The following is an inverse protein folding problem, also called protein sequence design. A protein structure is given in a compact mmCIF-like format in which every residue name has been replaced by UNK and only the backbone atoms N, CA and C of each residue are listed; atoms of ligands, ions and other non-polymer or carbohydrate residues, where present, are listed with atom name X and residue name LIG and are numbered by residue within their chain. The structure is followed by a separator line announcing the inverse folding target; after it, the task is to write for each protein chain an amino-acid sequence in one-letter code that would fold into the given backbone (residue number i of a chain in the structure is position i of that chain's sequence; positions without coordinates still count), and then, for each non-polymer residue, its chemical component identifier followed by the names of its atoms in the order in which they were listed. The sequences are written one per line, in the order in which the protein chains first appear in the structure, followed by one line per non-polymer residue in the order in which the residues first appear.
data_IF_053840457531
#
_entry.id   IF_053840457531
#
_cell.length_a   1.000
_cell.length_b   1.000
_cell.length_c   1.000
_cell.angle_alpha   90.00
_cell.angle_beta   90.00
_cell.angle_gamma   90.00
#
_symmetry.space_group_name_H-M   'P 1'
#
loop_
_entity.id
_entity.type
_entity.pdbx_description
1 polymer ?
#
# COMPACT_ATOMS: atom_id res chain seq x y z
N UNK A 1 22.90 -23.38 -3.01
CA UNK A 1 23.25 -22.38 -1.75
C UNK A 1 22.50 -23.02 -0.48
N UNK A 2 22.97 -22.84 0.48
CA UNK A 2 22.03 -23.06 1.50
C UNK A 2 21.01 -22.22 2.11
N UNK A 3 19.96 -21.96 2.46
CA UNK A 3 19.07 -21.11 2.36
C UNK A 3 18.41 -21.15 4.35
N UNK A 4 18.52 -20.69 5.01
CA UNK A 4 17.61 -20.96 5.94
C UNK A 4 16.51 -19.88 6.71
N UNK A 5 15.43 -20.55 6.30
CA UNK A 5 13.93 -19.58 6.19
C UNK A 5 14.02 -19.28 7.83
N UNK A 6 13.81 -18.41 8.52
CA UNK A 6 13.05 -18.05 9.65
C UNK A 6 12.07 -16.91 9.26
N UNK A 7 11.01 -17.97 9.88
CA UNK A 7 9.39 -17.43 10.15
C UNK A 7 9.43 -17.65 11.37
N UNK A 8 8.35 -16.57 12.46
CA UNK A 8 8.21 -16.34 13.65
C UNK A 8 7.13 -16.99 14.00
N UNK A 9 5.65 -16.85 12.69
CA UNK A 9 4.85 -17.41 13.06
C UNK A 9 4.32 -18.36 11.30
N UNK A 10 5.25 -19.52 10.91
CA UNK A 10 5.33 -20.07 9.93
C UNK A 10 3.32 -20.80 9.77
N UNK A 11 3.01 -20.63 8.44
CA UNK A 11 1.57 -21.29 8.26
C UNK A 11 1.57 -23.22 8.66
N UNK A 12 2.00 -23.44 9.81
CA UNK A 12 2.02 -24.98 10.34
C UNK A 12 0.40 -25.16 10.71
N UNK A 13 0.58 -26.18 10.85
CA UNK A 13 -0.67 -26.80 11.29
C UNK A 13 -1.03 -26.42 12.63
N UNK A 14 -2.41 -25.98 13.15
CA UNK A 14 -2.86 -25.39 14.03
C UNK A 14 -2.72 -23.87 14.17
N UNK A 15 -1.72 -23.23 13.58
CA UNK A 15 -1.87 -21.97 13.31
C UNK A 15 -3.18 -21.22 12.21
N UNK A 16 -3.76 -20.07 12.89
CA UNK A 16 -4.48 -19.48 11.68
C UNK A 16 -3.86 -19.17 10.40
N UNK A 17 -4.35 -19.27 9.18
CA UNK A 17 -4.18 -19.41 7.89
C UNK A 17 -4.29 -17.46 7.77
N UNK A 18 -5.07 -17.09 9.14
CA UNK A 18 -5.65 -15.50 8.92
C UNK A 18 -4.03 -14.33 8.91
N UNK A 19 -3.23 -15.67 9.84
CA UNK A 19 -1.82 -14.82 10.02
C UNK A 19 -0.84 -14.78 8.94
N UNK A 20 -0.97 -15.50 7.97
CA UNK A 20 -0.23 -15.69 6.47
C UNK A 20 -0.09 -14.64 5.90
N UNK A 21 1.64 -14.28 5.67
CA UNK A 21 1.34 -13.27 4.97
C UNK A 21 0.60 -13.27 3.53
N UNK A 22 0.28 -13.95 2.52
CA UNK A 22 -0.87 -14.15 1.93
C UNK A 22 -2.05 -14.28 2.20
N UNK A 23 -2.81 -14.24 3.38
CA UNK A 23 -4.16 -14.43 3.33
C UNK A 23 -4.64 -13.34 3.07
N UNK A 24 -5.88 -13.22 2.43
CA UNK A 24 -6.59 -11.95 1.66
C UNK A 24 -6.19 -11.13 0.27
N UNK A 25 -5.34 -11.85 -0.21
CA UNK A 25 -4.35 -11.64 -1.16
C UNK A 25 -5.22 -11.08 -2.71
N UNK A 26 -4.98 -10.27 -3.31
CA UNK A 26 -6.11 -10.80 -4.77
C UNK A 26 -4.82 -11.64 -5.71
N UNK A 27 -3.71 -11.93 -5.07
CA UNK A 27 -3.32 -12.76 -6.33
C UNK A 27 -2.82 -11.74 -7.70
N UNK A 28 -2.92 -10.36 -7.21
CA UNK A 28 -2.66 -9.88 -8.32
C UNK A 28 -0.65 -9.16 -8.61
N UNK A 29 0.05 -9.78 -9.82
CA UNK A 29 1.09 -9.51 -10.14
C UNK A 29 0.76 -7.54 -10.63
N UNK A 30 1.25 -7.02 -9.95
CA UNK A 30 2.13 -5.33 -10.73
C UNK A 30 2.82 -5.13 -11.10
N UNK A 31 3.76 -5.36 -11.84
CA UNK A 31 4.97 -4.99 -12.57
C UNK A 31 5.09 -3.44 -12.35
N UNK A 32 4.16 -2.82 -12.76
CA UNK A 32 4.27 -1.35 -12.98
C UNK A 32 3.44 -0.90 -11.57
N UNK A 33 3.13 -1.30 -10.15
CA UNK A 33 2.97 -0.92 -9.01
C UNK A 33 3.69 0.01 -8.24
N UNK A 34 4.51 0.67 -8.83
CA UNK A 34 5.55 1.02 -7.51
C UNK A 34 5.15 2.34 -7.78
N UNK A 35 4.44 3.52 -8.12
CA UNK A 35 4.15 4.58 -7.84
C UNK A 35 2.58 4.74 -6.73
N UNK A 36 2.67 5.04 -5.37
CA UNK A 36 2.11 4.92 -4.31
C UNK A 36 0.20 5.65 -5.28
N UNK A 37 -0.64 5.09 -4.62
CA UNK A 37 -1.93 5.62 -4.63
C UNK A 37 -2.32 7.06 -3.90
N UNK A 38 -1.26 6.83 -2.51
CA UNK A 38 -0.85 8.35 -1.89
C UNK A 38 0.08 9.03 -2.20
N UNK A 39 -0.36 9.92 -2.85
CA UNK A 39 0.59 10.94 -3.50
C UNK A 39 0.51 12.17 -3.19
N UNK A 40 1.81 12.72 -3.52
CA UNK A 40 1.94 14.31 -2.89
C UNK A 40 0.89 15.19 -3.44
N UNK A 41 0.54 16.28 -2.50
CA UNK A 41 -0.66 17.42 -2.74
C UNK A 41 -2.01 16.44 -2.81
N UNK A 42 -2.39 15.53 -2.82
CA UNK A 42 -3.35 14.72 -2.55
C UNK A 42 -4.34 15.60 -1.59
N UNK A 43 -3.74 16.14 -0.38
CA UNK A 43 -4.43 16.89 0.68
C UNK A 43 -4.93 18.62 0.22
N UNK A 44 -3.69 18.92 -1.06
CA UNK A 44 -4.92 19.99 -1.74
C UNK A 44 -6.24 19.60 -2.66
N UNK A 45 -6.19 18.48 -3.10
CA UNK A 45 -7.20 18.11 -4.03
C UNK A 45 -8.33 17.65 -3.29
N UNK A 46 -7.86 17.21 -1.90
CA UNK A 46 -9.31 16.18 -1.30
C UNK A 46 -10.25 17.59 -0.74
N UNK A 47 -10.28 19.20 -0.50
CA UNK A 47 -11.98 19.58 -0.21
C UNK A 47 -12.12 20.01 -1.85
N UNK A 48 -11.48 20.19 -3.05
CA UNK A 48 -12.31 20.01 -4.14
C UNK A 48 -13.26 18.40 -5.06
N UNK A 49 -12.66 17.89 -4.00
CA UNK A 49 -13.53 16.45 -4.14
C UNK A 49 -14.58 15.95 -3.51
N UNK A 50 -14.65 16.79 -2.47
CA UNK A 50 -15.40 17.11 -1.00
C UNK A 50 -15.68 17.60 -1.64
N UNK A 51 -16.37 18.98 -2.30
CA UNK A 51 -17.15 19.87 -2.69
C UNK A 51 -17.99 19.82 -3.71
N UNK A 52 -17.59 18.69 -4.60
CA UNK A 52 -18.31 17.58 -5.73
C UNK A 52 -18.95 17.01 -5.44
N UNK A 53 -20.26 17.07 -5.91
CA UNK A 53 -21.45 15.88 -5.57
C UNK A 53 -21.20 14.42 -6.33
N UNK A 54 -20.52 14.90 -7.54
CA UNK A 54 -20.08 13.73 -8.57
C UNK A 54 -18.55 13.34 -8.01
N UNK A 55 -17.65 13.80 -7.43
CA UNK A 55 -16.05 13.60 -7.01
C UNK A 55 -16.12 12.37 -6.36
N UNK A 56 -14.69 11.99 -6.44
CA UNK A 56 -14.42 10.67 -6.27
C UNK A 56 -14.36 10.71 -4.61
N UNK A 57 -14.30 11.56 -3.49
CA UNK A 57 -14.64 11.27 -2.36
C UNK A 57 -15.30 11.88 -1.83
N UNK A 58 -16.35 10.44 -0.88
CA UNK A 58 -17.51 11.11 -0.37
C UNK A 58 -17.16 11.02 1.68
N UNK A 59 -17.33 11.49 1.89
CA UNK A 59 -17.33 11.15 3.75
C UNK A 59 -18.43 11.71 4.18
N UNK A 60 -19.14 10.59 4.96
CA UNK A 60 -19.86 11.00 6.10
C UNK A 60 -19.73 11.64 7.06
N UNK A 61 -19.46 12.87 7.63
CA UNK A 61 -18.91 13.33 8.58
C UNK A 61 -19.35 12.60 10.07
N UNK A 62 -19.94 12.15 10.65
CA UNK A 62 -20.21 10.98 11.19
C UNK A 62 -18.99 9.88 11.49
N UNK A 63 -18.37 9.69 10.36
CA UNK A 63 -17.21 8.62 10.03
C UNK A 63 -15.87 9.88 10.15
N UNK A 64 -15.99 10.57 10.41
CA UNK A 64 -14.80 11.49 10.19
C UNK A 64 -13.86 10.97 11.15
N UNK A 65 -14.57 11.01 12.40
CA UNK A 65 -13.47 10.66 13.78
C UNK A 65 -12.86 9.58 14.16
N UNK A 66 -13.98 8.97 13.75
CA UNK A 66 -13.46 7.10 13.58
C UNK A 66 -12.08 7.10 12.24
N UNK A 67 -12.73 7.89 11.26
CA UNK A 67 -11.56 7.85 10.19
C UNK A 67 -10.16 8.48 10.27
N UNK A 68 -10.57 9.83 11.41
CA UNK A 68 -9.14 10.62 11.14
C UNK A 68 -7.95 10.44 11.53
N UNK A 69 -8.01 8.89 12.49
CA UNK A 69 -6.71 8.74 12.67
C UNK A 69 -5.71 7.89 11.60
N UNK A 70 -6.84 7.36 10.62
CA UNK A 70 -6.18 6.31 9.25
C UNK A 70 -5.89 7.89 8.08
N UNK A 71 -6.80 8.64 8.21
CA UNK A 71 -6.48 10.31 7.70
C UNK A 71 -5.41 10.57 7.71
N UNK A 72 -5.07 10.99 8.72
CA UNK A 72 -3.67 10.91 9.40
C UNK A 72 -2.26 10.35 8.64
N UNK A 73 -2.38 8.96 8.98
CA UNK A 73 -1.41 8.13 8.66
C UNK A 73 -1.72 8.16 7.23
N UNK A 74 -2.74 8.11 6.37
CA UNK A 74 -2.44 8.61 5.01
C UNK A 74 -2.11 9.80 4.49
N UNK A 75 -2.68 10.78 5.46
CA UNK A 75 -1.26 12.04 4.54
C UNK A 75 0.12 11.90 4.81
N UNK A 76 0.46 11.43 5.99
CA UNK A 76 1.71 11.59 6.67
C UNK A 76 2.34 10.58 5.32
N UNK A 77 1.75 9.28 4.74
CA UNK A 77 2.40 8.75 4.11
C UNK A 77 2.45 9.54 2.43
N UNK A 78 1.50 10.17 1.87
CA UNK A 78 1.21 11.00 1.04
C UNK A 78 2.64 11.95 1.00
N UNK A 79 3.25 12.41 2.19
CA UNK A 79 4.51 13.43 2.07
C UNK A 79 5.52 12.55 0.75
N UNK A 80 6.46 13.69 -0.05
CA UNK A 80 7.12 12.97 -1.21
C UNK A 80 8.46 12.60 -0.34
N UNK A 81 8.89 13.12 0.58
CA UNK A 81 10.19 12.13 1.24
C UNK A 81 9.66 10.07 1.46
N UNK A 82 8.20 9.87 1.58
CA UNK A 82 7.91 8.75 2.02
C UNK A 82 8.02 8.19 0.53
N UNK A 83 6.93 9.21 -0.20
CA UNK A 83 6.97 8.38 -1.85
C UNK A 83 8.22 8.37 -2.00
N UNK A 84 8.99 8.94 -2.36
CA UNK A 84 10.39 8.91 -2.54
C UNK A 84 10.92 7.43 -2.12
N UNK A 85 10.88 7.68 -1.06
CA UNK A 85 11.19 6.14 -0.21
C UNK A 85 10.56 5.00 -0.60
N UNK A 86 9.32 5.17 -0.95
CA UNK A 86 8.39 3.59 -1.10
C UNK A 86 9.13 3.41 -2.49
N UNK A 87 8.82 4.50 -3.20
CA UNK A 87 9.14 4.58 -5.11
C UNK A 87 10.52 3.21 -5.45
N UNK A 88 12.08 4.02 -4.46
CA UNK A 88 12.83 3.48 -4.13
C UNK A 88 12.99 2.48 -4.02
N UNK A 89 12.58 2.16 -2.98
CA UNK A 89 12.24 0.47 -2.17
C UNK A 89 11.36 -0.80 -3.29
N UNK A 90 10.47 -0.21 -3.95
CA UNK A 90 9.99 -0.68 -4.75
C UNK A 90 10.43 -1.18 -6.28
N UNK A 91 10.78 -0.30 -6.91
CA UNK A 91 12.13 -0.09 -7.83
C UNK A 91 12.80 -0.99 -8.43
N UNK A 92 13.34 -1.01 -6.89
CA UNK A 92 14.86 -2.13 -6.48
C UNK A 92 14.44 -3.37 -6.68
N UNK A 93 12.90 -3.95 -5.71
CA UNK A 93 12.89 -4.92 -6.14
C UNK A 93 12.24 -5.47 -7.69
N UNK A 94 11.34 -4.50 -8.61
CA UNK A 94 11.01 -4.73 -9.46
C UNK A 94 12.11 -4.86 -10.57
N UNK A 95 13.25 -3.98 -10.10
CA UNK A 95 14.59 -4.59 -11.04
C UNK A 95 14.91 -6.19 -11.22
N UNK A 96 14.71 -6.47 -10.01
CA UNK A 96 15.50 -8.60 -10.12
C UNK A 96 14.18 -9.17 -10.50
N UNK A 97 12.61 -8.55 -10.72
CA UNK A 97 11.71 -9.40 -11.43
C UNK A 97 11.95 -9.08 -12.99
N UNK A 98 12.07 -7.99 -13.40
CA UNK A 98 12.51 -7.84 -14.85
C UNK A 98 13.20 -7.94 -15.46
N UNK A 99 14.50 -8.17 -15.10
CA UNK A 99 15.31 -9.34 -14.69
C UNK A 99 15.54 -10.77 -14.93
N UNK A 100 14.39 -11.11 -14.26
CA UNK A 100 14.19 -13.01 -14.42
C UNK A 100 13.30 -13.06 -15.42
N UNK A 101 12.66 -11.87 -15.77
CA UNK A 101 11.58 -12.41 -16.97
C UNK A 101 12.02 -12.14 -18.47
N UNK A 102 13.15 -11.31 -18.34
CA UNK A 102 13.90 -11.07 -19.95
C UNK A 102 13.89 -12.54 -20.53
N UNK A 103 13.48 -12.82 -21.59
CA UNK A 103 13.34 -14.25 -22.38
C UNK A 103 15.44 -14.67 -22.51
#
# INVERSE_FOLDING_TARGET
MDVVLVDPTPPLPGVSFRNAASFGNAATVAPSGIFPTAAPGILWKVPGMLLRRDGPLTLYWRDLLDLAPWLAAFLSASLRRRQDGTISALGSLMKVIEEGMRP
#
